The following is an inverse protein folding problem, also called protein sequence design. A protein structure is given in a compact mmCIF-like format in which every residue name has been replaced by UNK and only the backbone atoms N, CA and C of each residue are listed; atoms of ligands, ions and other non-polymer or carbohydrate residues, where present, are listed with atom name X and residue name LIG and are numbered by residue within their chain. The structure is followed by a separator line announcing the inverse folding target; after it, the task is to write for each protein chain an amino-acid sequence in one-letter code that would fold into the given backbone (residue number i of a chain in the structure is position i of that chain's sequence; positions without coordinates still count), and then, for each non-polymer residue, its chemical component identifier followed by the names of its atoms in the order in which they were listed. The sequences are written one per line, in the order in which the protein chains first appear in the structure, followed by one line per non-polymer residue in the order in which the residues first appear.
data_IF_783834504386
#
_entry.id   IF_783834504386
#
_cell.length_a   1.000
_cell.length_b   1.000
_cell.length_c   1.000
_cell.angle_alpha   90.00
_cell.angle_beta   90.00
_cell.angle_gamma   90.00
#
_symmetry.space_group_name_H-M   'P 1'
#
loop_
_entity.id
_entity.type
_entity.pdbx_description
1 polymer ?
#
# COMPACT_ATOMS: atom_id res chain seq x y z
N UNK A 1 -60.80 46.82 8.07
CA UNK A 1 -59.67 47.58 8.42
C UNK A 1 -58.92 46.10 9.11
N UNK A 2 -58.39 45.10 8.80
CA UNK A 2 -57.95 43.74 9.05
C UNK A 2 -56.14 43.79 9.44
N UNK A 3 -55.60 42.85 10.65
CA UNK A 3 -54.25 42.64 11.00
C UNK A 3 -54.23 43.92 11.89
N UNK A 4 -53.65 43.60 13.56
CA UNK A 4 -52.79 42.05 13.62
C UNK A 4 -53.30 41.51 14.97
N UNK A 5 -53.78 40.41 14.90
CA UNK A 5 -53.71 39.20 15.99
C UNK A 5 -52.27 38.56 16.03
N UNK A 6 -51.32 39.29 16.53
CA UNK A 6 -50.07 38.57 16.67
C UNK A 6 -50.22 37.51 17.78
N UNK A 7 -50.60 35.51 17.18
CA UNK A 7 -50.67 34.91 17.82
C UNK A 7 -49.38 34.59 18.20
N UNK A 8 -49.15 34.83 19.68
CA UNK A 8 -47.87 34.04 20.77
C UNK A 8 -48.29 32.82 20.61
N UNK A 9 -47.63 31.94 19.98
CA UNK A 9 -47.77 30.62 19.67
C UNK A 9 -46.73 30.48 21.32
N UNK A 10 -47.19 29.47 21.87
CA UNK A 10 -46.22 29.26 23.61
C UNK A 10 -45.65 27.65 23.26
N UNK A 11 -44.81 28.09 22.01
CA UNK A 11 -45.01 26.57 21.82
C UNK A 11 -44.11 26.12 20.72
N UNK A 12 -42.20 27.21 20.61
CA UNK A 12 -41.28 26.93 19.89
C UNK A 12 -40.53 26.36 21.45
N UNK A 13 -40.41 25.25 20.79
CA UNK A 13 -39.20 24.13 21.24
C UNK A 13 -38.08 25.06 21.75
N UNK A 14 -37.88 26.03 22.70
CA UNK A 14 -36.82 26.91 23.28
C UNK A 14 -35.41 25.99 22.88
N UNK A 15 -34.07 26.69 22.20
CA UNK A 15 -33.36 25.73 21.59
C UNK A 15 -32.53 25.09 22.90
N UNK A 16 -32.33 24.09 22.66
CA UNK A 16 -31.22 23.31 23.83
C UNK A 16 -30.17 24.09 24.17
N UNK A 17 -29.46 24.56 23.17
CA UNK A 17 -27.83 24.76 22.88
C UNK A 17 -27.99 26.47 23.94
N UNK A 18 -29.17 27.20 23.39
CA UNK A 18 -29.50 28.51 24.40
C UNK A 18 -30.37 28.38 25.87
N UNK A 19 -30.76 27.28 26.04
CA UNK A 19 -30.89 27.05 27.74
C UNK A 19 -29.63 26.41 27.92
N UNK A 20 -28.43 25.65 27.49
CA UNK A 20 -27.45 25.34 28.36
C UNK A 20 -26.43 26.55 28.20
N UNK A 21 -26.47 27.75 27.22
CA UNK A 21 -25.28 28.58 27.38
C UNK A 21 -26.09 29.40 28.66
N UNK A 22 -27.63 29.75 28.89
CA UNK A 22 -28.29 30.30 29.86
C UNK A 22 -27.43 30.12 31.26
N UNK A 23 -28.04 28.16 31.13
CA UNK A 23 -27.92 27.66 32.31
C UNK A 23 -26.32 28.10 33.00
N UNK A 24 -25.18 28.11 31.87
CA UNK A 24 -23.72 28.50 31.94
C UNK A 24 -23.42 29.98 32.76
N UNK A 25 -24.24 30.72 31.89
CA UNK A 25 -24.42 31.96 32.34
C UNK A 25 -24.69 32.41 33.99
N UNK A 26 -25.75 31.52 34.23
CA UNK A 26 -26.67 31.76 35.31
C UNK A 26 -25.85 31.18 36.43
N UNK A 27 -24.93 29.85 36.47
CA UNK A 27 -24.34 29.17 37.24
C UNK A 27 -22.91 30.30 37.78
N UNK A 28 -22.25 30.48 36.30
CA UNK A 28 -21.01 31.51 36.52
C UNK A 28 -20.82 32.65 37.62
N UNK A 29 -22.27 32.95 37.33
CA UNK A 29 -22.42 34.46 37.38
C UNK A 29 -23.12 34.27 39.46
N UNK A 30 -23.81 33.48 39.32
CA UNK A 30 -24.28 32.77 40.87
C UNK A 30 -22.67 32.75 41.81
N UNK A 31 -21.51 31.74 41.54
CA UNK A 31 -20.42 31.11 41.63
C UNK A 31 -19.56 33.01 41.89
N UNK A 32 -19.53 33.40 40.97
CA UNK A 32 -19.09 34.82 41.45
C UNK A 32 -19.63 35.95 42.52
N UNK A 33 -21.14 35.68 42.26
CA UNK A 33 -21.69 36.85 42.74
C UNK A 33 -22.32 36.34 44.61
N UNK A 34 -21.97 35.51 44.98
CA UNK A 34 -22.20 34.50 46.49
C UNK A 34 -23.41 34.30 46.53
N UNK A 35 -23.94 33.59 45.33
CA UNK A 35 -25.57 33.25 44.93
C UNK A 35 -26.52 33.93 44.46
N UNK A 36 -26.05 35.35 44.32
CA UNK A 36 -27.14 35.98 43.79
C UNK A 36 -27.45 35.95 42.13
N UNK A 37 -29.15 35.24 41.88
CA UNK A 37 -29.27 35.36 40.84
C UNK A 37 -29.00 36.32 40.17
N UNK A 38 -28.45 36.20 38.64
CA UNK A 38 -28.45 37.11 37.35
C UNK A 38 -29.58 37.91 36.95
N UNK A 39 -29.52 39.09 36.58
CA UNK A 39 -30.84 39.80 35.85
C UNK A 39 -30.84 39.25 34.61
N UNK A 40 -31.87 40.00 33.69
CA UNK A 40 -31.72 39.58 32.14
C UNK A 40 -30.80 40.66 31.49
N UNK A 41 -30.49 41.73 31.85
CA UNK A 41 -29.38 42.55 31.21
C UNK A 41 -28.18 41.91 31.33
N UNK A 42 -27.61 41.28 32.72
CA UNK A 42 -26.15 40.51 32.56
C UNK A 42 -26.36 39.33 32.01
N UNK A 43 -27.68 38.52 32.01
CA UNK A 43 -27.60 37.28 31.14
C UNK A 43 -27.31 37.78 30.03
N UNK A 44 -27.65 39.19 29.35
CA UNK A 44 -28.35 38.98 27.40
C UNK A 44 -25.69 39.71 27.47
N UNK A 45 -25.30 40.52 28.80
CA UNK A 45 -24.29 40.51 28.04
C UNK A 45 -23.04 39.20 28.03
N UNK A 46 -23.70 38.25 28.73
CA UNK A 46 -22.72 36.98 28.40
C UNK A 46 -23.47 35.89 26.86
N UNK A 47 -24.43 35.89 27.44
CA UNK A 47 -25.27 35.27 26.41
C UNK A 47 -25.46 35.88 24.73
N UNK A 48 -25.42 36.90 24.64
CA UNK A 48 -25.76 37.83 23.37
C UNK A 48 -26.80 37.35 22.55
N UNK A 49 -27.75 37.79 23.31
CA UNK A 49 -29.04 37.26 21.88
C UNK A 49 -30.12 38.36 22.37
N UNK A 50 -31.58 38.06 21.76
CA UNK A 50 -32.32 39.16 21.62
C UNK A 50 -33.08 39.06 22.97
N UNK A 51 -33.47 39.59 23.65
CA UNK A 51 -34.56 39.43 25.37
C UNK A 51 -35.32 38.59 24.73
N UNK A 52 -36.48 39.28 23.50
CA UNK A 52 -37.29 37.99 23.57
C UNK A 52 -37.53 36.50 23.22
N UNK A 53 -35.84 35.91 23.14
CA UNK A 53 -35.39 34.31 23.12
C UNK A 53 -34.52 34.62 24.45
N UNK A 54 -34.30 35.08 24.99
CA UNK A 54 -33.48 35.09 26.17
C UNK A 54 -34.25 34.75 27.34
N UNK A 55 -35.84 36.22 27.10
CA UNK A 55 -36.74 35.92 28.41
C UNK A 55 -37.38 34.02 28.92
N UNK A 56 -37.67 33.93 27.97
CA UNK A 56 -38.26 32.53 28.18
C UNK A 56 -37.57 31.62 28.61
N UNK A 57 -35.94 31.30 27.80
CA UNK A 57 -35.24 30.31 28.09
C UNK A 57 -34.62 30.74 29.60
N UNK A 58 -34.50 31.49 30.24
CA UNK A 58 -33.73 32.19 31.18
C UNK A 58 -34.89 32.00 32.41
N UNK A 59 -36.03 32.06 32.05
CA UNK A 59 -37.45 31.94 33.36
C UNK A 59 -37.21 30.65 33.58
N UNK A 60 -37.53 29.41 32.00
CA UNK A 60 -36.86 27.90 32.47
C UNK A 60 -36.11 27.45 32.74
N UNK A 61 -34.74 28.10 32.87
CA UNK A 61 -33.35 27.37 33.58
C UNK A 61 -33.36 28.18 35.51
N UNK A 62 -34.11 29.09 35.41
CA UNK A 62 -34.40 30.07 36.70
C UNK A 62 -35.16 28.79 37.42
N UNK A 63 -36.42 28.26 37.14
CA UNK A 63 -37.29 27.71 37.40
C UNK A 63 -36.70 26.01 37.86
N UNK A 64 -35.67 25.61 36.48
CA UNK A 64 -35.75 24.25 37.14
C UNK A 64 -34.31 24.17 38.06
N UNK A 65 -33.38 25.59 38.18
CA UNK A 65 -32.48 25.53 39.17
C UNK A 65 -32.87 25.72 40.45
N UNK A 66 -34.00 26.62 40.56
CA UNK A 66 -34.52 26.44 42.09
C UNK A 66 -35.43 25.07 42.19
N UNK A 67 -36.06 24.43 41.04
CA UNK A 67 -36.53 23.59 41.60
C UNK A 67 -35.56 22.55 42.16
N UNK A 68 -34.34 22.48 41.16
CA UNK A 68 -33.58 21.27 42.04
C UNK A 68 -32.38 22.06 43.24
N UNK A 69 -32.61 23.23 43.75
CA UNK A 69 -31.85 23.55 44.75
C UNK A 69 -33.26 23.23 45.97
N UNK A 70 -34.01 23.55 45.65
CA UNK A 70 -35.07 22.98 46.72
C UNK A 70 -35.92 21.67 46.96
N UNK A 71 -35.10 20.69 45.78
CA UNK A 71 -34.97 19.71 46.19
C UNK A 71 -33.84 18.94 46.84
N UNK A 72 -32.28 19.52 46.52
CA UNK A 72 -31.31 19.85 47.25
C UNK A 72 -31.47 19.90 48.88
N UNK A 73 -31.24 21.43 49.16
CA UNK A 73 -32.26 21.28 50.18
C UNK A 73 -33.63 20.93 50.87
N UNK A 74 -34.16 19.88 49.96
CA UNK A 74 -35.03 19.05 50.83
C UNK A 74 -34.96 17.57 51.07
N UNK A 75 -33.28 17.34 50.57
CA UNK A 75 -32.85 16.55 50.33
C UNK A 75 -32.29 15.38 52.18
N UNK A 76 -33.09 14.48 52.33
CA UNK A 76 -32.54 13.56 53.93
C UNK A 76 -31.06 13.71 53.93
N UNK A 77 -30.34 14.06 54.46
CA UNK A 77 -28.99 13.84 55.13
C UNK A 77 -28.20 11.83 54.62
N UNK A 78 -27.89 12.29 54.04
CA UNK A 78 -27.39 10.77 53.88
C UNK A 78 -26.61 10.47 54.91
N UNK A 79 -26.89 9.08 55.77
CA UNK A 79 -26.22 8.33 56.53
C UNK A 79 -24.60 8.51 56.53
N UNK A 80 -23.52 8.64 57.38
CA UNK A 80 -22.21 8.74 57.30
C UNK A 80 -21.71 7.06 57.00
N UNK A 81 -22.45 6.52 57.16
CA UNK A 81 -22.31 4.78 56.87
C UNK A 81 -22.22 4.66 55.28
N UNK A 82 -23.46 4.94 54.71
CA UNK A 82 -23.79 4.58 53.65
C UNK A 82 -22.76 6.15 52.71
N UNK A 83 -22.84 7.10 53.04
CA UNK A 83 -21.35 7.89 52.29
C UNK A 83 -20.33 7.29 52.05
N UNK A 84 -19.86 7.12 53.33
CA UNK A 84 -18.01 5.89 53.38
C UNK A 84 -18.15 4.85 52.63
N UNK A 85 -18.94 3.77 52.43
CA UNK A 85 -19.33 3.12 51.60
C UNK A 85 -19.52 3.21 50.32
N UNK A 86 -20.54 4.35 49.74
CA UNK A 86 -20.18 4.63 48.47
C UNK A 86 -18.68 5.22 48.12
N UNK A 87 -18.28 6.18 48.83
CA UNK A 87 -16.79 6.82 48.76
C UNK A 87 -16.03 5.60 48.50
N UNK A 88 -16.07 4.17 49.11
CA UNK A 88 -15.13 3.50 49.43
C UNK A 88 -15.78 2.73 47.76
N UNK A 89 -16.54 2.28 47.54
CA UNK A 89 -16.94 1.71 46.26
C UNK A 89 -16.70 2.04 45.37
N UNK A 90 -16.32 3.73 45.41
CA UNK A 90 -16.15 4.64 43.95
C UNK A 90 -14.33 4.47 43.76
N UNK A 91 -13.62 4.20 44.85
CA UNK A 91 -12.50 4.25 45.15
C UNK A 91 -11.99 2.71 44.49
N UNK A 92 -12.44 1.89 45.20
CA UNK A 92 -12.60 0.82 44.24
C UNK A 92 -12.42 0.10 42.84
N UNK A 93 -13.86 0.96 42.63
CA UNK A 93 -14.03 0.73 41.24
C UNK A 93 -13.09 1.88 40.44
N UNK A 94 -12.54 2.95 41.09
CA UNK A 94 -11.45 3.63 40.23
C UNK A 94 -10.39 2.95 40.15
N UNK A 95 -9.52 2.02 41.13
CA UNK A 95 -8.52 2.00 41.36
C UNK A 95 -8.26 -0.04 40.36
N UNK A 96 -9.86 -0.72 40.40
CA UNK A 96 -9.91 -1.58 38.64
C UNK A 96 -9.59 -0.90 37.47
N UNK A 97 -10.52 0.24 37.62
CA UNK A 97 -10.39 0.40 36.29
C UNK A 97 -9.04 1.45 35.52
N UNK A 98 -8.28 1.80 36.50
CA UNK A 98 -7.01 1.87 36.32
C UNK A 98 -6.09 0.50 36.23
N UNK A 99 -6.15 -0.29 36.53
CA UNK A 99 -5.40 -0.69 36.97
C UNK A 99 -5.56 -2.15 35.23
N UNK A 100 -6.77 -2.10 35.29
CA UNK A 100 -7.26 -2.79 33.69
C UNK A 100 -6.30 -1.92 32.38
N UNK A 101 -6.69 -0.50 32.54
CA UNK A 101 -5.80 0.38 31.76
C UNK A 101 -4.39 0.28 31.66
N UNK A 102 -3.86 -0.06 32.74
CA UNK A 102 -2.36 -0.16 32.47
C UNK A 102 -2.04 -1.47 32.38
N UNK A 103 -2.85 -2.73 32.12
CA UNK A 103 -2.70 -3.67 32.03
C UNK A 103 -2.56 -3.64 30.22
N UNK A 104 -4.03 -3.15 29.60
CA UNK A 104 -3.84 -2.82 28.16
C UNK A 104 -2.56 -2.21 27.77
N UNK A 105 -2.04 -0.89 28.38
CA UNK A 105 -0.75 -0.40 27.93
C UNK A 105 -0.03 -1.27 28.17
N UNK A 106 0.43 -1.98 28.86
CA UNK A 106 1.74 -3.20 28.91
C UNK A 106 1.56 -4.26 27.52
N UNK A 107 0.13 -4.59 27.46
CA UNK A 107 -0.12 -5.77 26.74
C UNK A 107 0.22 -4.85 25.32
N UNK A 108 -0.28 -3.98 25.03
CA UNK A 108 -0.04 -3.24 23.81
C UNK A 108 1.17 -2.89 23.26
N UNK A 109 1.76 -2.27 24.59
CA UNK A 109 3.47 -2.34 24.36
C UNK A 109 4.03 -3.92 24.02
N UNK A 110 3.79 -4.81 24.77
CA UNK A 110 4.53 -5.82 24.09
C UNK A 110 3.69 -6.55 22.88
N UNK A 111 2.86 -6.33 22.35
CA UNK A 111 2.42 -6.60 21.33
C UNK A 111 3.20 -5.50 20.11
N UNK A 112 3.65 -4.43 20.54
CA UNK A 112 3.98 -3.54 19.44
C UNK A 112 5.79 -3.94 19.52
N UNK A 113 6.15 -4.52 20.68
CA UNK A 113 7.57 -4.87 20.77
C UNK A 113 7.81 -6.01 19.83
N UNK A 114 7.02 -7.25 19.85
CA UNK A 114 7.12 -7.95 19.02
C UNK A 114 6.69 -7.93 17.81
N UNK A 115 5.90 -6.91 17.37
CA UNK A 115 5.54 -6.33 15.54
C UNK A 115 7.13 -5.77 15.18
N UNK A 116 8.00 -5.15 16.26
CA UNK A 116 8.71 -3.97 15.65
C UNK A 116 9.89 -5.22 15.93
N UNK A 117 10.02 -6.56 16.80
CA UNK A 117 11.18 -7.33 16.27
C UNK A 117 10.76 -8.45 15.02
N UNK A 118 9.70 -8.71 14.52
CA UNK A 118 9.47 -9.46 13.69
C UNK A 118 9.75 -8.54 12.66
N UNK A 119 9.25 -7.30 12.46
CA UNK A 119 10.01 -6.24 11.33
C UNK A 119 11.32 -6.17 10.98
N UNK A 120 12.39 -6.09 12.05
CA UNK A 120 13.41 -6.24 12.31
C UNK A 120 13.81 -7.50 11.60
N UNK A 121 13.57 -8.43 11.84
CA UNK A 121 13.89 -10.11 10.92
C UNK A 121 13.52 -10.22 9.82
N UNK A 122 12.44 -9.68 9.17
CA UNK A 122 12.19 -9.20 8.22
C UNK A 122 12.91 -8.20 6.86
N UNK A 123 13.23 -7.30 7.56
CA UNK A 123 14.66 -6.65 7.31
C UNK A 123 15.59 -6.98 7.10
N UNK A 124 16.40 -7.67 8.09
CA UNK A 124 17.54 -8.54 7.83
C UNK A 124 17.47 -9.51 6.43
N UNK A 125 16.48 -10.42 6.53
CA UNK A 125 16.25 -11.33 5.38
C UNK A 125 15.90 -10.57 4.55
N UNK A 126 15.24 -9.53 4.09
CA UNK A 126 15.18 -8.97 2.96
C UNK A 126 16.80 -8.07 2.37
N UNK A 127 17.34 -8.02 3.09
CA UNK A 127 18.50 -7.05 3.14
C UNK A 127 20.11 -8.04 2.83
N UNK A 128 19.40 -9.76 3.05
CA UNK A 128 20.78 -10.57 2.77
C UNK A 128 20.13 -11.19 1.14
N UNK A 129 18.72 -11.37 0.68
CA UNK A 129 18.33 -11.39 -0.04
C UNK A 129 18.42 -10.57 -1.41
N UNK A 130 18.59 -9.31 -0.51
CA UNK A 130 19.15 -8.04 -1.68
C UNK A 130 20.71 -8.74 -2.06
N UNK A 131 21.48 -8.62 -0.93
CA UNK A 131 22.86 -8.94 -1.18
C UNK A 131 22.91 -10.05 -1.72
N UNK A 132 22.88 -11.49 -2.28
CA UNK A 132 22.96 -12.66 -3.10
C UNK A 132 22.32 -11.67 -4.37
N UNK A 133 21.25 -11.26 -5.24
CA UNK A 133 20.98 -11.32 -5.96
C UNK A 133 21.65 -10.11 -6.37
N UNK A 134 22.30 -9.16 -5.65
CA UNK A 134 23.29 -8.48 -6.17
C UNK A 134 24.67 -9.25 -6.39
N UNK A 135 24.98 -10.17 -5.82
CA UNK A 135 26.25 -11.19 -6.17
C UNK A 135 26.28 -11.48 -6.96
N UNK A 136 25.10 -12.14 -7.79
CA UNK A 136 24.70 -13.09 -8.67
C UNK A 136 24.83 -12.16 -9.86
N UNK A 137 24.38 -11.32 -9.59
CA UNK A 137 24.34 -10.49 -11.01
C UNK A 137 25.83 -9.61 -11.20
N UNK A 138 26.63 -9.72 -10.58
CA UNK A 138 27.90 -9.10 -10.33
C UNK A 138 28.58 -10.58 -11.02
N UNK A 139 28.44 -11.37 -10.42
CA UNK A 139 29.06 -12.91 -11.03
C UNK A 139 27.94 -12.98 -13.07
N UNK A 140 27.18 -12.56 -13.23
CA UNK A 140 26.86 -13.19 -14.68
C UNK A 140 27.29 -11.81 -15.36
N UNK A 141 27.61 -10.55 -15.18
CA UNK A 141 27.94 -9.63 -15.71
C UNK A 141 29.55 -9.78 -16.06
N UNK A 142 30.30 -10.67 -15.00
CA UNK A 142 31.38 -10.72 -15.02
C UNK A 142 31.63 -11.82 -15.87
N UNK A 143 30.59 -13.25 -16.32
CA UNK A 143 30.49 -14.13 -17.13
C UNK A 143 30.09 -13.35 -18.62
N UNK A 144 29.72 -12.64 -19.01
CA UNK A 144 29.04 -11.47 -19.73
C UNK A 144 30.44 -10.86 -20.77
N UNK A 145 30.63 -9.93 -19.53
CA UNK A 145 32.08 -9.62 -20.18
C UNK A 145 33.57 -10.38 -20.69
N UNK A 146 33.73 -11.38 -20.10
CA UNK A 146 34.58 -12.56 -20.17
C UNK A 146 34.10 -13.13 -21.89
N UNK A 147 32.68 -13.30 -22.03
CA UNK A 147 32.45 -14.01 -23.16
C UNK A 147 32.46 -12.54 -24.28
N UNK A 148 32.24 -11.52 -23.75
CA UNK A 148 32.52 -10.24 -24.99
C UNK A 148 33.76 -10.44 -25.50
N UNK A 149 35.11 -10.44 -24.48
CA UNK A 149 36.15 -10.55 -24.39
C UNK A 149 36.63 -11.81 -26.05
N UNK A 150 36.11 -12.99 -25.45
CA UNK A 150 36.47 -14.12 -26.51
C UNK A 150 35.78 -13.92 -27.60
N UNK A 151 34.66 -13.29 -27.75
CA UNK A 151 33.76 -13.28 -29.25
C UNK A 151 35.03 -12.25 -29.78
N UNK A 152 35.33 -11.03 -29.23
CA UNK A 152 36.11 -10.08 -30.21
C UNK A 152 37.29 -11.28 -30.37
N UNK A 153 37.84 -11.58 -29.56
CA UNK A 153 39.53 -12.34 -30.14
C UNK A 153 38.95 -13.75 -31.48
N UNK A 154 37.53 -14.43 -31.23
CA UNK A 154 37.04 -15.06 -32.37
C UNK A 154 36.97 -14.49 -33.54
N UNK A 155 36.24 -13.78 -33.43
CA UNK A 155 36.00 -12.22 -34.79
C UNK A 155 37.42 -12.15 -35.42
N UNK A 156 38.57 -11.25 -34.28
CA UNK A 156 39.53 -11.54 -35.11
C UNK A 156 40.38 -12.08 -35.82
N UNK A 157 40.44 -13.65 -35.09
CA UNK A 157 40.82 -14.88 -35.90
C UNK A 157 40.16 -15.46 -37.07
N UNK A 158 38.95 -15.02 -36.93
CA UNK A 158 38.12 -15.23 -37.98
C UNK A 158 38.49 -14.52 -39.20
N UNK A 159 38.30 -13.34 -38.92
CA UNK A 159 38.79 -12.19 -39.65
C UNK A 159 40.34 -12.50 -40.57
N UNK A 160 41.67 -12.65 -39.52
CA UNK A 160 42.56 -12.67 -39.79
C UNK A 160 42.65 -14.30 -41.03
N UNK A 161 41.50 -15.58 -40.56
CA UNK A 161 41.67 -16.95 -41.46
C UNK A 161 41.03 -16.75 -42.67
N UNK A 162 40.16 -15.57 -43.02
CA UNK A 162 39.34 -15.42 -44.03
C UNK A 162 40.54 -15.08 -44.92
N UNK A 163 41.19 -13.62 -44.70
CA UNK A 163 42.00 -12.83 -45.48
C UNK A 163 43.13 -13.84 -45.95
N UNK A 164 43.90 -14.79 -45.34
CA UNK A 164 44.40 -15.83 -45.64
C UNK A 164 43.94 -17.31 -46.10
N UNK A 165 42.67 -17.37 -46.12
CA UNK A 165 41.86 -18.09 -47.31
C UNK A 165 41.83 -17.44 -48.81
N UNK A 166 41.01 -15.76 -48.54
CA UNK A 166 41.65 -15.14 -49.69
C UNK A 166 42.67 -15.18 -50.49
N UNK A 167 43.80 -15.27 -49.89
CA UNK A 167 45.24 -15.47 -50.74
C UNK A 167 45.44 -16.42 -50.90
N UNK A 168 45.45 -17.73 -50.28
CA UNK A 168 45.87 -18.58 -50.89
C UNK A 168 44.64 -19.23 -52.00
N UNK A 169 43.61 -18.84 -52.21
CA UNK A 169 42.67 -18.82 -53.47
C UNK A 169 43.39 -18.07 -54.56
N UNK A 170 43.86 -16.87 -54.48
CA UNK A 170 44.53 -15.98 -55.05
C UNK A 170 45.43 -17.02 -55.81
N UNK A 171 46.45 -17.25 -55.04
CA UNK A 171 47.40 -17.92 -55.47
C UNK A 171 47.10 -19.55 -56.32
N UNK A 172 46.53 -20.45 -56.04
CA UNK A 172 45.37 -21.39 -56.69
C UNK A 172 44.87 -21.16 -57.91
N UNK A 173 44.30 -20.29 -58.11
CA UNK A 173 43.74 -18.99 -59.15
C UNK A 173 44.98 -19.14 -60.06
N UNK A 174 45.53 -18.12 -59.69
CA UNK A 174 47.52 -18.04 -60.42
C UNK A 174 47.80 -19.20 -61.00
N UNK A 175 48.22 -20.14 -59.88
CA UNK A 175 48.47 -21.42 -60.49
C UNK A 175 47.77 -22.43 -61.46
N UNK A 176 46.25 -22.37 -61.25
CA UNK A 176 45.54 -22.91 -62.26
C UNK A 176 45.40 -22.16 -63.80
N UNK A 177 45.52 -20.85 -63.81
CA UNK A 177 46.09 -19.72 -64.95
C UNK A 177 47.14 -20.47 -65.76
N UNK A 178 48.29 -20.09 -65.15
CA UNK A 178 49.40 -21.16 -65.25
C UNK A 178 49.53 -22.29 -66.01
N UNK A 179 48.49 -23.48 -65.13
CA UNK A 179 48.37 -24.07 -65.90
C UNK A 179 47.24 -24.67 -67.25
N UNK A 180 46.74 -23.75 -67.15
CA UNK A 180 45.77 -23.55 -68.54
C UNK A 180 47.05 -22.88 -69.78
N UNK A 181 47.79 -22.03 -69.50
CA UNK A 181 48.63 -21.58 -69.94
C UNK A 181 49.73 -22.93 -70.91
N UNK A 182 49.93 -23.52 -70.19
CA UNK A 182 50.98 -24.54 -70.26
C UNK A 182 50.54 -25.50 -71.02
N UNK A 183 49.45 -25.67 -70.57
CA UNK A 183 48.28 -27.02 -70.92
C UNK A 183 49.14 -27.03 -72.77
N UNK A 184 49.32 -28.06 -73.52
CA UNK A 184 49.18 -28.07 -74.51
C UNK A 184 48.17 -27.61 -75.33
N UNK A 185 48.04 -27.10 -76.31
CA UNK A 185 46.74 -26.64 -77.46
C UNK A 185 46.36 -27.81 -78.13
N UNK A 186 46.11 -28.93 -77.47
CA UNK A 186 45.08 -30.35 -78.01
C UNK A 186 44.49 -29.36 -78.86
N UNK A 187 44.74 -29.20 -80.37
CA UNK A 187 43.86 -28.85 -81.55
C UNK A 187 42.64 -30.04 -81.13
N UNK A 188 41.39 -29.32 -80.69
CA UNK A 188 40.14 -30.20 -80.89
C UNK A 188 39.70 -29.71 -82.05
N UNK A 189 40.59 -30.17 -83.44
CA UNK A 189 39.94 -30.68 -84.45
C UNK A 189 39.54 -32.19 -84.39
N UNK A 190 38.51 -32.65 -84.70
CA UNK A 190 37.73 -33.96 -84.69
C UNK A 190 37.24 -34.89 -83.40
N UNK A 191 35.94 -35.38 -83.94
CA UNK A 191 35.34 -36.66 -83.60
C UNK A 191 34.46 -36.44 -82.20
N UNK A 192 33.33 -36.12 -82.60
CA UNK A 192 31.72 -36.61 -82.13
C UNK A 192 31.68 -38.42 -82.50
N UNK A 193 31.30 -39.03 -80.94
CA UNK A 193 30.40 -39.67 -81.01
C UNK A 193 31.23 -41.03 -80.27
N UNK A 194 30.54 -41.34 -79.15
CA UNK A 194 29.99 -42.34 -78.72
C UNK A 194 29.55 -42.11 -76.68
N UNK A 195 28.46 -42.15 -76.87
CA UNK A 195 27.16 -43.02 -76.00
C UNK A 195 27.69 -44.05 -74.71
N UNK A 196 27.35 -43.19 -73.69
CA UNK A 196 27.19 -43.96 -72.46
C UNK A 196 25.79 -43.52 -71.71
N UNK A 197 24.87 -43.86 -71.72
CA UNK A 197 23.45 -44.17 -70.87
C UNK A 197 24.01 -43.72 -69.30
N UNK A 198 22.58 -43.01 -68.75
CA UNK A 198 21.77 -43.62 -67.66
C UNK A 198 22.23 -42.97 -66.28
N UNK A 199 22.07 -42.15 -65.82
CA UNK A 199 21.22 -42.25 -64.41
C UNK A 199 20.53 -40.80 -64.43
N UNK A 200 18.81 -41.61 -63.70
CA UNK A 200 18.04 -40.57 -63.42
C UNK A 200 18.45 -40.23 -62.19
N UNK A 201 18.57 -39.13 -61.51
CA UNK A 201 18.80 -38.36 -60.38
C UNK A 201 18.34 -37.38 -59.64
N UNK A 202 17.09 -37.62 -58.64
CA UNK A 202 15.62 -36.63 -59.05
C UNK A 202 16.22 -35.24 -58.03
N UNK A 203 15.68 -34.04 -58.85
CA UNK A 203 15.90 -32.70 -58.00
C UNK A 203 14.64 -33.41 -56.55
N UNK A 204 15.59 -32.65 -55.57
CA UNK A 204 14.83 -31.99 -54.22
C UNK A 204 15.40 -30.98 -53.64
N UNK A 205 14.69 -29.99 -53.50
CA UNK A 205 15.00 -28.34 -52.79
C UNK A 205 15.61 -29.04 -51.25
N UNK A 206 16.68 -28.51 -50.92
CA UNK A 206 16.90 -27.94 -49.44
C UNK A 206 16.06 -26.94 -49.17
N UNK A 207 14.85 -27.08 -48.66
CA UNK A 207 14.57 -26.26 -47.08
C UNK A 207 15.38 -25.57 -46.16
N UNK A 208 15.22 -24.51 -45.94
CA UNK A 208 15.42 -24.09 -44.64
C UNK A 208 15.27 -24.26 -43.81
N UNK A 209 16.61 -24.65 -42.51
CA UNK A 209 15.88 -25.25 -41.15
C UNK A 209 16.89 -23.91 -40.04
N UNK A 210 15.38 -22.99 -39.79
CA UNK A 210 15.89 -22.05 -38.71
C UNK A 210 15.22 -22.70 -37.68
N UNK A 211 15.98 -22.76 -36.84
CA UNK A 211 15.39 -23.08 -35.18
C UNK A 211 14.37 -21.99 -34.42
N UNK A 212 12.97 -22.03 -34.95
CA UNK A 212 11.95 -21.10 -34.63
C UNK A 212 11.34 -22.45 -33.62
N UNK A 213 11.86 -22.55 -32.04
CA UNK A 213 11.04 -23.33 -31.37
C UNK A 213 10.47 -22.25 -30.09
N UNK A 214 9.25 -21.66 -31.23
CA UNK A 214 8.19 -21.41 -29.86
C UNK A 214 7.33 -22.51 -29.64
N UNK A 215 6.84 -22.59 -28.61
CA UNK A 215 5.66 -23.22 -28.11
C UNK A 215 6.30 -24.40 -26.98
N UNK A 216 6.71 -23.98 -25.51
CA UNK A 216 6.34 -24.90 -24.27
C UNK A 216 5.07 -24.84 -24.16
N UNK A 217 4.53 -25.91 -23.90
CA UNK A 217 2.82 -25.87 -23.32
C UNK A 217 2.61 -25.23 -21.48
N UNK A 218 1.83 -24.56 -21.47
CA UNK A 218 1.09 -24.05 -20.58
C UNK A 218 0.82 -25.13 -19.44
N UNK A 219 1.39 -25.75 -18.30
CA UNK A 219 0.93 -26.23 -17.47
C UNK A 219 0.59 -25.58 -16.20
N UNK A 220 -1.03 -25.15 -16.29
CA UNK A 220 -1.29 -24.15 -15.34
C UNK A 220 -1.96 -25.61 -14.37
N UNK A 221 -1.90 -25.34 -12.75
CA UNK A 221 -1.92 -25.81 -11.30
C UNK A 221 -3.34 -26.31 -11.45
N UNK A 222 -3.07 -27.89 -11.08
CA UNK A 222 -4.33 -28.73 -10.48
C UNK A 222 -4.59 -28.26 -9.16
N UNK A 223 -5.62 -27.82 -8.63
CA UNK A 223 -6.64 -27.82 -7.17
C UNK A 223 -7.37 -28.98 -7.22
N UNK A 224 -7.08 -29.24 -6.10
CA UNK A 224 -8.09 -30.41 -5.45
C UNK A 224 -7.81 -31.14 -4.18
N UNK A 225 -8.14 -29.95 -3.16
CA UNK A 225 -9.36 -30.66 -2.90
C UNK A 225 -9.98 -32.17 -1.83
N UNK A 226 -9.19 -32.17 -0.83
CA UNK A 226 -9.84 -33.20 -0.66
C UNK A 226 -9.70 -32.79 1.50
N UNK A 227 -10.77 -32.62 1.54
CA UNK A 227 -11.15 -32.94 2.69
C UNK A 227 -11.77 -33.88 3.42
N UNK A 228 -11.69 -34.80 4.49
CA UNK A 228 -12.08 -35.41 5.33
C UNK A 228 -10.98 -35.98 6.27
N UNK A 229 -11.07 -35.50 7.79
CA UNK A 229 -12.04 -36.19 8.69
C UNK A 229 -11.02 -36.33 10.12
N UNK A 230 -11.24 -36.13 10.96
CA UNK A 230 -12.12 -36.02 11.69
C UNK A 230 -12.07 -37.63 12.73
N UNK A 231 -11.50 -36.83 13.98
CA UNK A 231 -11.34 -38.31 15.05
C UNK A 231 -10.59 -37.25 16.12
#
# INVERSE_FOLDING_TARGET
MSKHESTFAPASEIDPDLLRRTEAAILSFMAENNGKMPTQQQLNETVKTSFTRLGPAARAVKDRLLATQTKLANMPEIPDDLRLAHEQMLKDLWARTRDLQNGEIVDLRRAQAAKDDSHRQDMVEMQGIIGLLEAARDQEVARADAADVECADLRNRLEAATTELAAANARLAERDAIFAMLSPFRNTEDETGEDAKARKGARRPRSSDGPETADLPMSTPSAKADALGGD
#
